data_IF_556731114371
#
_entry.id   IF_556731114371
#
_cell.length_a   1.000
_cell.length_b   1.000
_cell.length_c   1.000
_cell.angle_alpha   90.00
_cell.angle_beta   90.00
_cell.angle_gamma   90.00
#
_symmetry.space_group_name_H-M   'P 1'
#
loop_
_entity.id
_entity.type
_entity.pdbx_description
1 polymer ?
#
# COMPACT_ATOMS: atom_id res chain seq x y z
N UNK A 1 20.99 6.78 -59.71
CA UNK A 1 20.36 7.03 -58.29
C UNK A 1 19.26 6.72 -58.52
N UNK A 2 18.75 5.32 -59.28
CA UNK A 2 17.08 5.30 -59.31
C UNK A 2 16.65 4.04 -59.24
N UNK A 3 18.10 3.06 -58.69
CA UNK A 3 17.75 1.64 -58.33
C UNK A 3 17.46 1.37 -56.68
N UNK A 4 18.05 2.42 -55.69
CA UNK A 4 18.01 2.23 -54.43
C UNK A 4 16.70 2.69 -53.93
N UNK A 5 15.50 3.16 -54.69
CA UNK A 5 14.21 3.45 -53.91
C UNK A 5 13.41 1.93 -54.36
N UNK A 6 14.08 1.02 -55.26
CA UNK A 6 13.07 0.23 -55.29
C UNK A 6 13.14 -1.45 -54.09
N UNK A 7 14.29 -1.10 -53.44
CA UNK A 7 14.26 -2.43 -52.74
C UNK A 7 14.15 -1.72 -51.35
N UNK A 8 14.40 -0.09 -50.98
CA UNK A 8 13.52 -0.02 -49.21
C UNK A 8 11.46 0.15 -49.43
N UNK A 9 10.84 0.37 -50.55
CA UNK A 9 9.66 -0.30 -50.61
C UNK A 9 9.60 -1.78 -50.25
N UNK A 10 10.27 -2.48 -50.74
CA UNK A 10 10.02 -4.24 -50.30
C UNK A 10 10.12 -4.45 -49.03
N UNK A 11 10.84 -4.27 -48.69
CA UNK A 11 11.75 -4.58 -46.85
C UNK A 11 9.97 -3.87 -46.08
N UNK A 12 9.57 -3.11 -46.31
CA UNK A 12 7.99 -3.14 -45.77
C UNK A 12 6.74 -3.35 -45.70
N UNK A 13 6.83 -4.17 -46.94
CA UNK A 13 5.91 -4.59 -47.56
C UNK A 13 5.88 -6.39 -47.30
N UNK A 14 6.99 -6.89 -46.81
CA UNK A 14 7.26 -8.05 -46.51
C UNK A 14 7.61 -7.87 -44.70
N UNK A 15 7.40 -6.62 -44.32
CA UNK A 15 7.08 -6.60 -42.59
C UNK A 15 5.68 -6.60 -42.17
N UNK A 16 5.10 -6.26 -43.82
CA UNK A 16 3.15 -5.97 -43.27
C UNK A 16 2.72 -7.09 -43.23
N UNK A 17 2.93 -8.02 -44.12
CA UNK A 17 2.71 -9.90 -44.60
C UNK A 17 3.15 -10.41 -43.00
N UNK A 18 4.11 -10.17 -42.31
CA UNK A 18 4.50 -10.82 -40.96
C UNK A 18 3.64 -10.10 -39.94
N UNK A 19 2.54 -8.87 -40.49
CA UNK A 19 1.89 -8.01 -39.60
C UNK A 19 0.38 -8.88 -39.49
N UNK A 20 -0.04 -9.46 -40.90
CA UNK A 20 -1.13 -9.22 -41.29
C UNK A 20 -1.46 -10.96 -40.92
N UNK A 21 -0.71 -11.96 -40.09
CA UNK A 21 -1.16 -13.15 -39.32
C UNK A 21 -1.53 -13.01 -38.23
N UNK A 22 -1.38 -11.61 -37.29
CA UNK A 22 -1.41 -11.20 -36.28
C UNK A 22 -3.04 -10.48 -35.74
N UNK A 23 -3.78 -10.53 -37.37
CA UNK A 23 -4.61 -9.79 -37.51
C UNK A 23 -6.06 -11.26 -38.11
N UNK A 24 -5.32 -12.53 -38.34
CA UNK A 24 -6.25 -13.54 -38.30
C UNK A 24 -7.34 -13.68 -38.02
N UNK A 25 -9.11 -13.58 -38.40
CA UNK A 25 -10.04 -13.71 -37.77
C UNK A 25 -11.00 -14.33 -37.03
N UNK A 26 -10.12 -15.03 -36.36
CA UNK A 26 -10.72 -16.68 -35.15
C UNK A 26 -10.12 -16.78 -34.26
N UNK A 27 -9.51 -15.87 -33.45
CA UNK A 27 -9.16 -16.41 -32.06
C UNK A 27 -9.36 -14.59 -31.32
N UNK A 28 -10.24 -15.45 -30.51
CA UNK A 28 -11.58 -14.56 -29.61
C UNK A 28 -10.11 -13.71 -28.11
N UNK A 29 -9.18 -14.05 -28.18
CA UNK A 29 -8.36 -13.77 -26.91
C UNK A 29 -6.85 -13.76 -27.05
N UNK A 30 -6.43 -13.18 -27.99
CA UNK A 30 -4.88 -12.85 -27.97
C UNK A 30 -4.66 -11.10 -28.52
N UNK A 31 -5.92 -10.61 -28.70
CA UNK A 31 -6.05 -9.16 -29.04
C UNK A 31 -6.59 -8.58 -27.79
N UNK A 32 -7.18 -8.84 -27.27
CA UNK A 32 -8.05 -8.44 -25.07
C UNK A 32 -6.36 -8.46 -24.72
N UNK A 33 -5.63 -9.28 -25.05
CA UNK A 33 -4.68 -9.68 -23.60
C UNK A 33 -3.36 -8.39 -24.19
N UNK A 34 -3.39 -8.34 -25.58
CA UNK A 34 -2.26 -6.64 -26.01
C UNK A 34 -3.13 -5.54 -26.11
N UNK A 35 -4.00 -5.19 -25.80
CA UNK A 35 -4.67 -3.63 -24.96
C UNK A 35 -4.55 -4.18 -23.92
N UNK A 36 -5.25 -4.73 -22.70
CA UNK A 36 -4.38 -5.37 -22.10
C UNK A 36 -3.77 -4.78 -21.48
N UNK A 37 -2.55 -5.42 -22.13
CA UNK A 37 -1.16 -5.06 -21.83
C UNK A 37 -0.90 -3.47 -22.02
N UNK A 38 -1.25 -2.81 -23.41
CA UNK A 38 -1.67 -1.71 -23.43
C UNK A 38 -1.91 -0.60 -22.96
N UNK A 39 -3.29 -1.18 -22.22
CA UNK A 39 -4.35 -0.50 -20.96
C UNK A 39 -3.65 -0.33 -19.56
N UNK A 40 -2.05 -1.13 -19.55
CA UNK A 40 -1.07 -0.76 -18.32
C UNK A 40 -2.23 -0.98 -17.03
N UNK A 41 -2.64 -2.21 -16.53
CA UNK A 41 -3.43 -2.13 -15.33
C UNK A 41 -2.26 -2.36 -14.33
N UNK A 42 -2.50 -1.19 -13.44
CA UNK A 42 -1.26 -1.58 -12.39
C UNK A 42 -1.35 0.14 -11.48
N UNK A 43 -0.48 0.13 -10.69
CA UNK A 43 -0.13 1.02 -9.88
C UNK A 43 1.62 1.27 -10.24
N UNK A 44 1.68 2.71 -9.60
CA UNK A 44 3.67 2.81 -10.22
C UNK A 44 3.98 2.02 -9.14
N UNK A 45 5.31 1.64 -8.96
CA UNK A 45 5.79 1.30 -7.50
C UNK A 45 7.45 1.74 -8.21
N UNK A 46 7.80 1.84 -6.92
CA UNK A 46 9.03 2.79 -7.20
C UNK A 46 9.57 2.45 -5.50
N UNK A 47 11.32 2.25 -5.91
CA UNK A 47 11.84 1.56 -4.43
C UNK A 47 12.22 3.02 -3.88
N UNK A 48 12.16 2.85 -2.36
CA UNK A 48 12.40 3.81 -1.47
C UNK A 48 14.07 3.39 -0.80
N UNK A 49 14.82 4.35 -0.89
CA UNK A 49 16.33 3.83 -0.01
C UNK A 49 16.68 4.69 1.47
N UNK A 50 15.58 5.65 1.37
CA UNK A 50 15.67 6.51 3.13
C UNK A 50 14.44 6.17 3.24
N UNK A 51 14.13 5.96 4.99
CA UNK A 51 15.57 6.05 6.13
C UNK A 51 15.68 4.47 5.79
N UNK A 52 15.42 3.92 5.17
CA UNK A 52 16.06 2.59 4.63
C UNK A 52 15.01 1.82 3.43
N UNK A 53 15.71 0.43 3.06
CA UNK A 53 15.03 0.10 1.41
C UNK A 53 13.95 -0.30 2.13
N UNK A 54 12.54 0.00 0.92
CA UNK A 54 11.39 -0.52 0.71
C UNK A 54 10.56 -0.20 -0.54
N UNK A 55 9.46 0.00 -0.30
CA UNK A 55 8.83 -0.03 -1.66
C UNK A 55 7.54 1.21 -1.59
N UNK A 56 7.98 1.87 -2.24
CA UNK A 56 6.88 2.79 -2.11
C UNK A 56 5.77 2.89 -3.39
N UNK A 57 4.50 2.13 -3.56
CA UNK A 57 3.18 2.18 -4.13
C UNK A 57 2.63 3.46 -4.13
N UNK A 58 2.46 4.13 -5.57
CA UNK A 58 1.37 5.58 -5.95
C UNK A 58 0.62 5.07 -6.63
N UNK A 59 -0.57 5.37 -5.46
CA UNK A 59 -2.16 4.51 -6.44
C UNK A 59 -2.69 5.97 -7.32
N UNK A 60 -2.47 6.94 -6.73
CA UNK A 60 -2.71 8.49 -7.92
C UNK A 60 -2.86 7.76 -9.07
N UNK A 61 -1.49 7.04 -9.53
CA UNK A 61 -0.74 6.93 -10.94
C UNK A 61 -1.38 5.25 -11.37
N UNK A 62 -2.48 4.57 -10.66
CA UNK A 62 -2.97 4.13 -10.85
C UNK A 62 -3.96 4.01 -12.07
N UNK A 63 -3.83 2.66 -12.98
CA UNK A 63 -5.20 2.83 -14.16
C UNK A 63 -5.80 1.83 -14.15
N UNK A 64 -6.69 1.60 -14.70
CA UNK A 64 -7.35 0.25 -15.32
C UNK A 64 -8.50 -0.18 -13.94
N UNK A 65 -9.39 -1.09 -14.08
CA UNK A 65 -9.93 -1.46 -13.04
C UNK A 65 -9.14 -1.53 -11.81
N UNK A 66 -9.65 -1.22 -10.62
CA UNK A 66 -9.25 -1.46 -9.45
C UNK A 66 -8.05 -2.32 -8.95
N UNK A 67 -8.98 -3.98 -8.79
CA UNK A 67 -9.07 -4.89 -8.37
C UNK A 67 -7.58 -5.79 -9.31
N UNK A 68 -7.84 -5.23 -10.94
CA UNK A 68 -7.30 -5.97 -11.90
C UNK A 68 -5.49 -5.03 -11.37
N UNK A 69 -5.18 -3.65 -11.20
CA UNK A 69 -4.64 -3.17 -10.91
C UNK A 69 -3.75 -2.92 -9.85
N UNK A 70 -4.60 -3.36 -8.67
CA UNK A 70 -4.33 -3.55 -7.32
C UNK A 70 -3.50 -5.38 -7.19
N UNK A 71 -4.24 -6.39 -8.47
CA UNK A 71 -3.48 -7.44 -8.07
C UNK A 71 -1.95 -7.35 -8.74
N UNK A 72 -2.12 -6.86 -10.26
CA UNK A 72 -0.34 -6.36 -10.82
C UNK A 72 0.10 -5.94 -9.76
N UNK A 73 -0.32 -5.44 -8.71
CA UNK A 73 1.05 -4.53 -7.62
C UNK A 73 0.70 -5.55 -6.04
N UNK A 74 0.34 -6.45 -6.17
CA UNK A 74 1.15 -7.67 -5.69
C UNK A 74 -0.36 -7.21 -4.47
N UNK A 75 -1.53 -6.82 -4.57
CA UNK A 75 -2.61 -6.53 -3.29
C UNK A 75 -3.54 -7.45 -3.86
N UNK A 76 -4.96 -7.61 -2.69
CA UNK A 76 -6.27 -8.27 -2.49
C UNK A 76 -6.74 -6.68 -2.29
N UNK A 77 -7.69 -6.94 -3.04
CA UNK A 77 -8.92 -5.91 -2.57
C UNK A 77 -10.43 -6.40 -2.54
N UNK A 78 -11.21 -5.22 -1.83
CA UNK A 78 -12.49 -5.25 -2.27
C UNK A 78 -13.03 -3.76 -1.66
N UNK A 79 -14.20 -3.74 -2.64
CA UNK A 79 -15.19 -2.70 -2.35
C UNK A 79 -13.96 -1.26 -2.42
N UNK A 80 -13.12 -1.04 -3.52
CA UNK A 80 -12.21 0.39 -3.48
C UNK A 80 -12.33 0.35 -5.20
N UNK A 81 -12.42 1.82 -5.10
CA UNK A 81 -12.40 2.39 -6.44
C UNK A 81 -11.06 3.31 -6.74
N UNK A 82 -10.80 3.85 -7.82
CA UNK A 82 -9.70 4.10 -8.29
C UNK A 82 -9.88 5.58 -8.48
N UNK A 83 -9.36 7.20 -7.61
CA UNK A 83 -10.01 8.10 -8.12
C UNK A 83 -9.03 9.29 -7.38
N UNK A 84 -8.03 9.18 -8.29
CA UNK A 84 -6.44 10.25 -7.18
C UNK A 84 -5.93 9.48 -6.25
N UNK A 85 -6.08 7.78 -6.39
CA UNK A 85 -6.10 7.02 -5.25
C UNK A 85 -6.73 5.98 -4.72
N UNK A 86 -6.44 5.40 -4.01
CA UNK A 86 -7.53 4.22 -3.35
C UNK A 86 -8.49 5.14 -2.39
N UNK A 87 -9.76 5.02 -3.49
CA UNK A 87 -10.83 5.29 -2.34
C UNK A 87 -11.79 4.20 -1.76
N UNK A 88 -11.83 4.15 -0.85
CA UNK A 88 -12.96 3.77 -0.05
C UNK A 88 -14.01 4.42 0.52
N UNK A 89 -15.38 3.89 0.56
CA UNK A 89 -16.55 4.67 0.61
C UNK A 89 -17.53 3.92 2.06
N UNK A 90 -16.82 2.60 2.50
CA UNK A 90 -17.29 2.03 3.42
C UNK A 90 -16.61 1.20 4.50
N UNK A 91 -17.09 0.54 5.79
CA UNK A 91 -16.07 -0.27 6.48
C UNK A 91 -15.58 -1.50 5.72
N UNK A 92 -16.41 -1.69 4.65
CA UNK A 92 -15.52 -3.28 3.74
C UNK A 92 -15.08 -2.67 2.46
N UNK A 93 -14.80 -1.58 2.87
CA UNK A 93 -13.44 -1.32 1.84
C UNK A 93 -12.25 -1.95 2.04
N UNK A 94 -11.54 -2.75 1.93
CA UNK A 94 -9.85 -3.27 1.96
C UNK A 94 -9.35 -3.42 1.40
N UNK A 95 -8.19 -3.30 1.54
CA UNK A 95 -6.53 -3.57 0.62
C UNK A 95 -5.32 -4.30 1.62
N UNK A 96 -4.94 -5.58 1.18
CA UNK A 96 -4.34 -6.27 1.56
C UNK A 96 -2.90 -6.77 0.77
N UNK A 97 -1.54 -6.93 1.37
CA UNK A 97 -0.93 -7.49 0.55
C UNK A 97 -0.84 -8.87 0.55
N UNK A 98 -0.97 -9.39 -0.80
CA UNK A 98 -1.18 -10.76 -1.04
C UNK A 98 0.02 -11.82 -0.46
N UNK A 99 1.35 -10.91 0.35
CA UNK A 99 2.27 -11.74 0.29
C UNK A 99 2.78 -11.37 1.89
N UNK A 100 4.09 -11.93 2.96
CA UNK A 100 4.32 -11.78 3.55
C UNK A 100 5.29 -10.30 3.48
N UNK A 101 5.34 -9.45 3.88
CA UNK A 101 5.51 -7.68 3.61
C UNK A 101 6.45 -7.39 4.88
N UNK A 102 6.63 -8.16 5.92
CA UNK A 102 7.74 -7.81 7.34
C UNK A 102 9.09 -8.25 7.44
N UNK A 103 9.48 -7.62 7.94
CA UNK A 103 10.96 -7.93 8.33
C UNK A 103 10.94 -9.05 9.58
N UNK A 104 11.46 -10.37 9.36
CA UNK A 104 11.76 -11.43 10.29
C UNK A 104 13.34 -11.66 10.47
N UNK A 105 13.66 -11.03 11.82
CA UNK A 105 14.86 -11.42 12.00
C UNK A 105 14.58 -11.82 13.45
N UNK A 106 15.15 -13.14 14.08
CA UNK A 106 15.25 -13.63 15.43
C UNK A 106 14.32 -13.97 15.50
N UNK A 107 12.92 -13.79 15.02
CA UNK A 107 11.70 -14.35 15.73
C UNK A 107 10.83 -12.69 16.00
N UNK A 108 11.37 -11.80 15.78
CA UNK A 108 10.69 -10.73 16.11
C UNK A 108 10.11 -10.15 14.97
N UNK A 109 8.77 -9.59 14.85
CA UNK A 109 8.14 -9.07 13.46
C UNK A 109 7.93 -7.76 13.51
N UNK A 110 8.28 -6.86 12.13
CA UNK A 110 8.87 -5.58 12.64
C UNK A 110 8.22 -5.34 11.71
N UNK A 111 7.07 -4.21 11.34
CA UNK A 111 6.28 -3.52 10.04
C UNK A 111 6.67 -2.05 9.97
N UNK A 112 6.90 -1.62 9.39
CA UNK A 112 7.23 0.51 9.18
C UNK A 112 6.99 0.73 7.74
N UNK A 113 5.81 1.39 8.00
CA UNK A 113 4.37 1.85 6.87
C UNK A 113 4.54 3.43 6.92
N UNK A 114 4.98 3.80 5.24
CA UNK A 114 4.91 5.27 5.73
C UNK A 114 2.95 5.43 4.78
N UNK A 115 2.09 6.17 5.25
CA UNK A 115 0.89 6.00 4.42
C UNK A 115 0.75 7.76 4.02
N UNK A 116 0.18 8.09 3.29
CA UNK A 116 -0.54 9.34 2.50
C UNK A 116 -1.56 9.14 2.46
N UNK A 117 -2.31 10.42 2.61
CA UNK A 117 -3.82 10.10 2.62
C UNK A 117 -4.76 11.41 2.57
N UNK A 118 -5.60 11.10 2.38
CA UNK A 118 -7.12 12.64 2.28
C UNK A 118 -8.57 11.59 3.27
N UNK A 119 -8.78 12.27 4.44
CA UNK A 119 -10.07 11.81 4.59
C UNK A 119 -10.92 12.68 4.56
N UNK A 120 -12.23 12.24 4.04
CA UNK A 120 -13.34 13.20 3.32
C UNK A 120 -14.12 13.65 4.16
N UNK A 121 -14.73 12.99 5.21
CA UNK A 121 -15.71 13.93 6.38
C UNK A 121 -14.76 13.25 7.64
N UNK A 122 -15.89 14.01 8.74
CA UNK A 122 -15.47 14.16 10.19
C UNK A 122 -16.17 12.40 11.22
N UNK A 123 -16.30 11.52 9.94
CA UNK A 123 -16.72 9.89 10.70
C UNK A 123 -15.56 9.11 9.39
N UNK A 124 -14.86 9.87 8.92
CA UNK A 124 -13.82 8.81 7.63
C UNK A 124 -13.09 7.93 8.74
N UNK A 125 -12.44 7.09 8.05
CA UNK A 125 -11.34 6.74 8.84
C UNK A 125 -10.33 5.31 8.41
N UNK A 126 -8.97 5.51 8.84
CA UNK A 126 -8.11 4.05 7.96
C UNK A 126 -7.81 3.57 8.89
N UNK A 127 -7.77 2.23 8.79
CA UNK A 127 -7.27 1.33 9.93
C UNK A 127 -5.96 0.24 8.90
N UNK A 128 -4.71 0.59 9.56
CA UNK A 128 -3.96 0.54 9.44
C UNK A 128 -3.23 -0.92 10.30
N UNK A 129 -3.71 -1.88 9.72
CA UNK A 129 -3.61 -3.28 10.37
C UNK A 129 -2.69 -4.24 9.52
N UNK A 130 -2.26 -4.70 10.55
CA UNK A 130 -0.99 -5.94 10.23
C UNK A 130 -2.13 -7.78 10.29
N UNK A 131 -2.67 -8.33 9.47
CA UNK A 131 -3.51 -8.72 9.83
C UNK A 131 -2.60 -10.20 9.16
N UNK A 132 -3.49 -11.35 9.99
CA UNK A 132 -3.12 -12.58 9.71
C UNK A 132 -3.50 -13.50 8.23
N UNK A 133 -3.09 -14.40 8.27
CA UNK A 133 -3.45 -15.20 6.83
C UNK A 133 -5.01 -16.04 7.09
N UNK A 134 -5.48 -16.17 8.01
CA UNK A 134 -6.57 -16.85 8.51
C UNK A 134 -7.50 -15.37 9.17
N UNK A 135 -6.94 -14.16 9.96
CA UNK A 135 -7.99 -13.52 10.30
C UNK A 135 -7.65 -11.99 9.54
N UNK A 136 -8.40 -11.51 8.44
CA UNK A 136 -8.37 -10.38 8.19
C UNK A 136 -8.30 -9.08 8.99
N UNK A 137 -9.21 -9.02 10.22
CA UNK A 137 -8.62 -8.24 11.39
C UNK A 137 -7.15 -8.67 11.96
N UNK A 138 -6.49 -7.30 12.61
CA UNK A 138 -5.39 -7.38 12.95
C UNK A 138 -4.68 -6.13 13.53
N UNK A 139 -3.77 -6.44 14.61
CA UNK A 139 -3.65 -5.07 15.34
C UNK A 139 -3.11 -3.94 14.76
N UNK A 140 -2.75 -2.82 15.19
CA UNK A 140 -1.93 -1.91 14.23
C UNK A 140 -2.50 -0.35 14.82
N UNK A 141 -3.28 0.47 13.83
CA UNK A 141 -3.71 1.49 14.14
C UNK A 141 -4.84 2.12 13.99
N UNK A 142 -5.60 2.64 13.89
CA UNK A 142 -7.17 3.20 13.89
C UNK A 142 -6.81 5.00 13.69
N UNK A 143 -6.55 4.99 12.42
CA UNK A 143 -6.45 6.71 12.30
C UNK A 143 -8.05 7.14 12.10
N UNK A 144 -8.37 8.50 12.52
CA UNK A 144 -9.48 8.94 12.18
C UNK A 144 -9.28 10.07 12.13
N UNK A 145 -10.44 11.82 11.93
CA UNK A 145 -9.82 12.51 11.87
C UNK A 145 -9.29 13.44 12.38
N UNK A 146 -9.56 13.19 14.33
CA UNK A 146 -8.71 14.48 15.08
C UNK A 146 -7.59 13.26 15.88
N UNK A 147 -7.73 11.73 15.83
CA UNK A 147 -6.53 11.11 16.71
C UNK A 147 -6.34 9.82 16.18
N UNK A 148 -5.69 9.09 16.70
CA UNK A 148 -5.00 7.73 16.22
C UNK A 148 -5.41 6.97 17.99
N UNK A 149 -5.72 5.56 17.35
CA UNK A 149 -5.96 4.96 18.69
C UNK A 149 -5.45 3.43 17.95
N UNK A 150 -5.46 2.22 19.27
CA UNK A 150 -4.88 1.16 18.74
C UNK A 150 -5.78 0.23 18.14
N UNK A 151 -5.31 -0.79 17.61
CA UNK A 151 -6.34 -2.08 17.05
C UNK A 151 -5.62 -2.76 17.80
N UNK A 152 -6.43 -4.04 18.71
CA UNK A 152 -5.80 -4.68 18.88
C UNK A 152 -5.80 -6.36 17.71
N UNK A 153 -5.92 -7.65 18.41
CA UNK A 153 -5.78 -8.55 17.28
C UNK A 153 -7.38 -9.19 16.59
N UNK A 154 -8.45 -8.71 17.71
CA UNK A 154 -9.64 -9.02 16.95
C UNK A 154 -10.33 -7.56 16.80
N UNK A 155 -9.39 -6.65 16.27
CA UNK A 155 -9.95 -5.53 15.66
C UNK A 155 -10.78 -4.49 16.57
N UNK A 156 -10.35 -4.33 17.90
CA UNK A 156 -11.26 -3.63 18.84
C UNK A 156 -10.16 -2.14 18.75
N UNK A 157 -10.95 -1.60 18.72
CA UNK A 157 -10.23 -0.17 19.08
C UNK A 157 -10.44 0.76 19.91
N UNK A 158 -8.84 1.39 20.40
CA UNK A 158 -9.25 1.80 22.37
C UNK A 158 -8.26 3.01 21.98
N UNK A 159 -8.16 4.05 22.98
CA UNK A 159 -7.50 5.12 22.82
C UNK A 159 -5.60 4.51 23.03
N UNK A 160 -4.79 5.07 22.66
CA UNK A 160 -3.06 4.43 22.67
C UNK A 160 -3.09 5.37 24.13
N UNK A 161 -1.70 4.86 25.16
CA UNK A 161 -1.74 5.38 26.74
C UNK A 161 -1.17 6.67 26.73
N UNK A 162 -0.09 6.55 25.19
CA UNK A 162 0.10 8.06 24.68
C UNK A 162 -0.42 8.61 23.34
N UNK A 163 -1.67 9.00 23.89
CA UNK A 163 -2.65 10.05 22.36
C UNK A 163 -1.75 10.46 21.48
N UNK A 164 -2.18 10.97 20.47
CA UNK A 164 -1.87 12.29 19.94
C UNK A 164 -3.42 12.57 19.56
N UNK A 165 -3.28 13.93 19.85
CA UNK A 165 -5.54 14.84 19.13
C UNK A 165 -4.40 15.49 18.29
N UNK A 166 -4.70 15.79 16.87
CA UNK A 166 -4.65 16.75 16.30
C UNK A 166 -5.72 17.70 15.79
N UNK A 167 -5.81 19.23 15.22
CA UNK A 167 -6.49 19.57 14.37
C UNK A 167 -7.20 18.97 13.23
N UNK A 168 -8.15 18.82 13.25
CA UNK A 168 -9.46 17.97 12.25
C UNK A 168 -8.29 17.89 11.04
N UNK A 169 -8.11 16.87 10.13
CA UNK A 169 -7.73 16.36 9.01
C UNK A 169 -8.73 16.31 7.44
N UNK A 170 -9.91 16.86 7.92
CA UNK A 170 -10.93 16.23 6.77
C UNK A 170 -10.78 17.51 5.89
N UNK A 171 -10.48 16.79 4.64
CA UNK A 171 -10.21 17.83 3.15
C UNK A 171 -8.22 17.67 2.98
N UNK A 172 -7.92 17.69 4.10
CA UNK A 172 -6.46 17.74 4.35
C UNK A 172 -5.78 16.79 3.56
N UNK A 173 -4.39 16.31 2.62
CA UNK A 173 -3.40 16.06 2.82
C UNK A 173 -2.61 15.77 4.12
N UNK A 174 -2.47 14.42 4.69
CA UNK A 174 -1.51 13.98 6.03
C UNK A 174 -0.94 12.40 5.62
N UNK A 175 0.46 12.58 5.89
CA UNK A 175 1.33 11.53 5.55
C UNK A 175 1.62 10.98 7.52
N UNK A 176 1.25 9.86 7.38
CA UNK A 176 1.68 9.10 8.84
C UNK A 176 3.23 8.42 8.44
N UNK A 177 4.21 7.79 9.50
CA UNK A 177 4.63 7.02 9.89
C UNK A 177 4.45 6.34 10.83
N UNK A 178 4.12 4.84 10.84
CA UNK A 178 3.33 3.62 11.61
C UNK A 178 4.84 2.83 12.14
N UNK A 179 5.01 2.48 12.67
CA UNK A 179 5.84 0.99 13.12
C UNK A 179 4.88 0.16 14.13
N UNK A 180 5.15 -1.16 14.14
CA UNK A 180 4.70 -1.95 15.10
C UNK A 180 5.63 -3.24 15.20
N UNK A 181 6.02 -3.23 16.12
CA UNK A 181 6.95 -4.13 16.44
C UNK A 181 6.83 -5.27 17.77
N UNK A 182 6.74 -6.44 16.90
CA UNK A 182 6.30 -7.98 17.84
C UNK A 182 7.45 -7.94 18.80
N UNK A 183 7.67 -8.03 20.11
CA UNK A 183 8.69 -8.79 20.67
C UNK A 183 8.19 -9.45 21.55
N UNK A 184 8.44 -10.11 22.07
CA UNK A 184 8.11 -11.54 23.36
C UNK A 184 6.36 -11.75 23.46
N UNK A 185 6.11 -11.64 22.03
CA UNK A 185 4.43 -12.21 22.16
C UNK A 185 3.38 -10.88 22.51
N UNK A 186 3.97 -9.82 22.39
CA UNK A 186 3.30 -8.13 22.70
C UNK A 186 3.67 -7.40 21.24
N UNK A 187 3.32 -6.67 21.04
CA UNK A 187 3.33 -5.58 20.17
C UNK A 187 3.72 -3.86 20.86
N UNK A 188 4.77 -3.42 20.39
CA UNK A 188 4.92 -2.39 20.58
C UNK A 188 4.31 -1.33 19.36
N UNK A 189 3.43 -0.08 19.37
CA UNK A 189 2.90 0.18 18.45
C UNK A 189 3.43 1.51 18.54
N UNK A 190 3.44 3.02 17.60
CA UNK A 190 4.08 4.00 17.35
C UNK A 190 4.54 4.52 16.12
N UNK A 191 4.21 5.84 16.02
CA UNK A 191 4.19 6.94 15.30
C UNK A 191 4.63 8.08 14.77
N UNK A 192 4.59 9.04 13.67
CA UNK A 192 4.70 10.11 14.20
C UNK A 192 4.17 10.73 12.83
N UNK A 193 3.39 12.26 12.80
CA UNK A 193 3.05 13.36 11.64
C UNK A 193 3.78 13.85 10.87
N UNK A 194 4.83 12.49 10.14
CA UNK A 194 5.49 12.95 8.89
C UNK A 194 6.11 11.88 8.38
N UNK A 195 6.62 11.80 7.23
CA UNK A 195 7.47 10.66 6.45
C UNK A 195 8.44 9.90 7.16
N UNK A 196 8.51 8.46 6.89
CA UNK A 196 9.24 7.86 7.63
C UNK A 196 10.89 8.43 7.94
N UNK A 197 11.34 9.12 6.72
CA UNK A 197 12.46 10.10 6.54
C UNK A 197 12.90 11.01 7.78
N UNK A 198 12.01 11.56 7.87
CA UNK A 198 11.77 13.14 8.90
C UNK A 198 11.15 12.38 9.75
N UNK A 199 11.00 11.55 10.34
CA UNK A 199 10.62 10.94 11.75
C UNK A 199 11.54 11.29 12.93
N UNK A 200 11.61 12.32 13.82
CA UNK A 200 12.30 12.24 15.26
C UNK A 200 12.47 10.47 16.12
N UNK A 201 13.17 10.11 15.21
CA UNK A 201 13.43 8.39 16.89
C UNK A 201 14.05 8.57 18.08
N UNK A 202 13.84 9.62 18.15
CA UNK A 202 14.11 9.95 19.95
C UNK A 202 13.04 10.57 20.71
N UNK A 203 12.10 10.28 19.87
CA UNK A 203 10.68 10.65 20.57
C UNK A 203 9.39 10.89 19.89
N UNK A 204 8.60 9.66 19.95
CA UNK A 204 7.05 8.73 19.42
C UNK A 204 6.38 10.33 19.70
N UNK A 205 5.62 10.55 18.71
CA UNK A 205 4.31 11.05 18.78
C UNK A 205 3.17 10.53 19.50
N UNK A 206 2.62 9.57 19.09
CA UNK A 206 1.42 8.28 19.81
C UNK A 206 2.70 7.17 19.59
N UNK A 207 1.82 5.99 21.10
CA UNK A 207 2.45 5.00 21.26
C UNK A 207 1.87 4.18 22.35
N UNK A 208 2.07 3.03 22.16
CA UNK A 208 1.37 2.19 22.90
C UNK A 208 2.33 1.19 22.99
N UNK A 209 2.92 0.57 24.53
CA UNK A 209 3.38 -0.85 24.60
C UNK A 209 2.43 -1.97 25.08
N UNK A 210 2.76 -3.54 24.70
CA UNK A 210 1.95 -4.36 25.42
C UNK A 210 0.62 -4.64 24.45
N UNK A 211 0.85 -4.10 23.79
CA UNK A 211 -0.74 -4.57 22.39
C UNK A 211 -0.87 -5.75 22.01
N UNK A 212 -2.05 -6.55 22.62
CA UNK A 212 -2.12 -8.23 22.50
C UNK A 212 -1.74 -8.35 20.96
N UNK A 213 -0.62 -9.20 20.38
CA UNK A 213 -0.77 -9.79 19.03
C UNK A 213 -0.81 -11.07 18.39
N UNK A 214 -1.01 -10.82 17.63
CA UNK A 214 -0.92 -12.22 17.00
C UNK A 214 -0.90 -11.74 15.24
N UNK A 215 0.51 -11.46 14.74
CA UNK A 215 0.68 -11.57 13.75
C UNK A 215 0.90 -12.11 12.71
N UNK A 216 0.13 -13.61 12.56
CA UNK A 216 0.35 -14.71 11.96
C UNK A 216 0.24 -14.85 10.41
N UNK A 217 0.36 -13.71 9.90
CA UNK A 217 0.22 -13.63 8.49
C UNK A 217 1.03 -12.48 7.64
N UNK A 218 1.68 -12.02 8.23
CA UNK A 218 3.08 -10.35 7.96
C UNK A 218 2.86 -9.77 7.24
N UNK A 219 0.97 -9.40 6.66
CA UNK A 219 0.64 -8.70 5.92
C UNK A 219 0.36 -7.36 5.90
N UNK A 220 0.04 -6.64 5.46
CA UNK A 220 -0.20 -4.83 5.63
C UNK A 220 -1.21 -4.92 4.81
N UNK A 221 -2.14 -4.35 5.76
CA UNK A 221 -3.63 -4.37 5.23
C UNK A 221 -4.20 -2.66 5.53
N UNK A 222 -5.11 -2.41 4.80
CA UNK A 222 -5.61 -0.69 4.91
C UNK A 222 -7.00 -1.55 4.90
N UNK A 223 -7.84 -0.60 5.80
CA UNK A 223 -9.50 -1.07 5.91
C UNK A 223 -10.11 1.07 5.49
N UNK A 224 -10.63 1.19 4.41
CA UNK A 224 -10.24 2.31 4.51
C UNK A 224 -11.69 2.80 3.82
N UNK A 225 -12.31 4.14 5.36
CA UNK A 225 -13.85 4.64 5.24
C UNK A 225 -13.41 5.91 5.00
N UNK A 226 -14.67 6.40 4.00
CA UNK A 226 -14.50 7.38 3.58
C UNK A 226 -13.50 8.56 3.33
N UNK A 227 -12.22 7.68 2.37
CA UNK A 227 -10.89 8.19 2.80
C UNK A 227 -10.24 7.81 1.53
N UNK A 228 -9.22 8.62 1.12
CA UNK A 228 -8.54 8.50 -0.21
C UNK A 228 -7.03 8.18 0.60
N UNK A 229 -6.42 6.87 -0.04
CA UNK A 229 -5.03 6.71 0.15
C UNK A 229 -4.42 6.90 -1.19
N UNK A 230 -3.36 8.22 -1.14
CA UNK A 230 -2.65 8.32 -2.20
C UNK A 230 -1.18 7.38 -2.59
N UNK A 231 -0.73 6.80 -1.46
CA UNK A 231 0.32 6.13 -1.47
C UNK A 231 0.87 5.55 -0.50
N UNK A 232 0.79 4.13 -0.51
CA UNK A 232 2.28 3.95 0.99
C UNK A 232 3.44 3.52 0.32
N UNK A 233 4.29 3.50 1.38
CA UNK A 233 5.43 3.11 1.19
C UNK A 233 5.48 2.07 2.52
N UNK A 234 6.29 0.91 2.19
CA UNK A 234 6.10 -0.22 3.28
C UNK A 234 8.05 -0.77 3.17
N UNK A 235 8.53 -0.73 4.24
CA UNK A 235 9.75 -0.81 4.59
C UNK A 235 10.25 -2.35 5.17
N UNK A 236 11.15 -2.61 3.53
CA UNK A 236 11.90 -4.05 3.93
C UNK A 236 12.81 -4.27 5.48
N UNK A 237 12.96 -3.34 6.17
CA UNK A 237 14.22 -3.34 6.89
C UNK A 237 13.41 -2.54 8.06
N UNK A 238 13.53 -2.77 9.06
CA UNK A 238 13.39 -1.67 10.44
C UNK A 238 14.35 -0.63 10.57
N UNK A 239 13.29 0.00 10.57
CA UNK A 239 13.62 1.90 10.74
C UNK A 239 13.89 2.34 12.17
N UNK A 240 13.55 1.35 12.99
CA UNK A 240 13.95 1.67 14.66
C UNK A 240 15.26 1.71 15.09
N UNK A 241 15.25 2.92 16.37
CA UNK A 241 16.36 3.12 16.59
C UNK A 241 17.63 1.98 16.63
N UNK A 242 18.94 2.23 16.14
CA UNK A 242 19.83 1.74 16.61
C UNK A 242 20.42 1.48 18.18
N UNK A 243 19.27 1.30 18.83
CA UNK A 243 19.49 0.81 20.47
C UNK A 243 18.07 0.57 21.35
N UNK A 244 17.09 -0.10 20.92
CA UNK A 244 15.74 -0.36 21.89
C UNK A 244 15.14 -1.63 20.87
N UNK A 245 14.97 -2.87 21.88
CA UNK A 245 14.68 -2.90 23.11
C UNK A 245 15.76 -4.52 23.66
N UNK A 246 15.99 -3.96 24.97
CA UNK A 246 16.11 -5.42 25.43
C UNK A 246 15.26 -5.35 26.79
#
# INVERSE_FOLDING_TARGET
MKFVKLILCSTILLSLMNCAELFQKDKKDNNDALFALLLNAGCTISDVSSPTSGRKIDFTACRGDANAALTASGFSSSSISLSGGLVGTGSTSTVYTNSSSLSSLGGDKKASIEIVYVLSQSDSSISAILPSTTNLSGPGFYISPTTVNKLTSNGSNSALTTPRVWSSSVSAEKILCLEVHQESGNAHVFGWESSCAAANRGTYQFEEDGVAADFGGDRIGLRINKATIKSITIYSANIGTSGSFQ
#
